data_IF_933079244391
#
_entry.id   IF_933079244391
#
_cell.length_a   1.000
_cell.length_b   1.000
_cell.length_c   1.000
_cell.angle_alpha   90.00
_cell.angle_beta   90.00
_cell.angle_gamma   90.00
#
_symmetry.space_group_name_H-M   'P 1'
#
loop_
_entity.id
_entity.type
_entity.pdbx_description
1 polymer ?
#
# COMPACT_ATOMS: atom_id res chain seq x y z
N UNK A 1 3.05 -27.49 36.31
CA UNK A 1 2.77 -26.54 37.45
C UNK A 1 3.44 -25.41 36.68
N UNK A 2 3.80 -24.97 35.48
CA UNK A 2 4.39 -24.09 34.86
C UNK A 2 3.54 -22.86 34.05
N UNK A 3 2.82 -21.90 35.29
CA UNK A 3 2.63 -20.93 34.90
C UNK A 3 3.84 -19.76 34.59
N UNK A 4 3.22 -18.60 33.71
CA UNK A 4 4.02 -17.48 33.08
C UNK A 4 4.58 -17.79 32.01
N UNK A 5 4.40 -17.17 31.05
CA UNK A 5 5.03 -16.26 30.09
C UNK A 5 3.90 -15.32 28.48
N UNK A 6 2.96 -14.90 29.37
CA UNK A 6 2.03 -13.86 28.59
C UNK A 6 1.79 -12.49 29.61
N UNK A 7 2.98 -11.75 28.75
CA UNK A 7 2.81 -10.03 29.33
C UNK A 7 3.66 -9.83 28.93
N UNK A 8 4.30 -9.44 27.83
CA UNK A 8 4.88 -8.20 27.38
C UNK A 8 5.38 -7.72 25.71
N UNK A 9 3.82 -7.61 25.13
CA UNK A 9 4.69 -6.28 24.33
C UNK A 9 3.44 -6.14 23.00
N UNK A 10 3.03 -4.82 22.94
CA UNK A 10 3.38 -4.31 21.86
C UNK A 10 4.01 -2.72 21.99
N UNK A 11 5.02 -2.76 22.49
CA UNK A 11 5.49 -1.15 22.97
C UNK A 11 6.98 -0.56 22.83
N UNK A 12 7.79 -1.45 22.28
CA UNK A 12 8.84 -0.92 21.98
C UNK A 12 9.99 -1.18 20.88
N UNK A 13 9.13 -1.04 19.67
CA UNK A 13 9.66 -0.89 18.24
C UNK A 13 9.43 0.11 17.45
N UNK A 14 9.77 1.49 18.12
CA UNK A 14 9.25 2.33 17.69
C UNK A 14 10.35 3.49 17.68
N UNK A 15 11.31 3.05 17.49
CA UNK A 15 12.84 3.96 18.08
C UNK A 15 13.89 2.81 16.88
N UNK A 16 13.83 3.15 15.64
CA UNK A 16 14.56 3.16 14.44
C UNK A 16 14.76 3.82 13.66
N UNK A 17 14.36 5.22 13.44
CA UNK A 17 14.20 5.99 12.18
C UNK A 17 15.75 6.86 12.87
N UNK A 18 16.50 7.29 11.95
CA UNK A 18 18.10 7.82 11.99
C UNK A 18 17.55 9.02 10.94
N UNK A 19 16.81 10.04 11.18
CA UNK A 19 16.71 11.56 10.73
C UNK A 19 18.04 11.90 9.68
N UNK A 20 18.27 11.83 8.69
CA UNK A 20 19.39 12.35 8.01
C UNK A 20 19.18 13.59 7.43
N UNK A 21 18.95 14.85 8.07
CA UNK A 21 18.72 15.86 7.86
C UNK A 21 19.77 16.37 6.93
N UNK A 22 19.14 16.95 5.35
CA UNK A 22 20.20 17.36 4.55
C UNK A 22 19.55 19.02 4.51
N UNK A 23 20.36 19.85 4.97
CA UNK A 23 19.93 21.39 4.22
C UNK A 23 20.96 21.81 3.09
N UNK A 24 19.61 22.02 2.31
CA UNK A 24 20.23 22.30 0.80
C UNK A 24 19.97 24.04 1.07
N UNK A 25 20.92 24.87 0.48
CA UNK A 25 21.21 26.55 0.24
C UNK A 25 20.80 26.43 -0.88
N UNK A 26 20.05 27.33 -0.65
CA UNK A 26 19.18 28.18 -2.01
C UNK A 26 19.80 29.41 -2.68
N UNK A 27 19.98 29.07 -3.79
CA UNK A 27 20.45 30.29 -4.75
C UNK A 27 19.40 30.75 -5.34
N UNK A 28 18.77 31.89 -5.33
CA UNK A 28 17.32 32.44 -5.73
C UNK A 28 17.62 33.48 -7.15
N UNK A 29 17.34 33.06 -8.23
CA UNK A 29 17.09 34.08 -9.26
C UNK A 29 16.07 34.63 -9.89
N UNK A 30 16.03 35.98 -9.87
CA UNK A 30 14.65 36.83 -10.12
C UNK A 30 14.02 35.99 -11.97
N UNK A 31 12.67 36.42 -11.11
CA UNK A 31 11.74 35.97 -12.53
C UNK A 31 11.63 36.80 -13.48
N UNK A 32 11.70 36.50 -14.98
CA UNK A 32 11.45 36.78 -16.02
C UNK A 32 9.59 36.57 -16.60
N UNK A 33 9.12 37.07 -17.21
CA UNK A 33 7.59 37.64 -17.18
C UNK A 33 7.02 36.30 -18.31
N UNK A 34 6.17 35.95 -18.13
CA UNK A 34 5.59 34.64 -19.22
C UNK A 34 4.84 35.46 -20.20
N UNK A 35 5.70 34.97 -21.76
CA UNK A 35 4.50 35.04 -22.82
C UNK A 35 3.59 34.20 -22.72
N UNK A 36 2.55 34.40 -23.08
CA UNK A 36 1.04 33.40 -23.20
C UNK A 36 1.48 32.63 -24.83
N UNK A 37 1.67 31.62 -25.02
CA UNK A 37 1.44 30.64 -26.10
C UNK A 37 -0.07 30.28 -26.57
N UNK A 38 -0.04 30.77 -27.76
CA UNK A 38 -1.20 30.64 -28.57
C UNK A 38 -0.99 28.91 -28.84
N UNK A 39 -2.12 28.48 -28.38
CA UNK A 39 -3.13 26.82 -29.29
C UNK A 39 -2.13 25.84 -28.15
N UNK A 40 -3.03 25.02 -27.88
CA UNK A 40 -2.61 23.93 -27.61
C UNK A 40 -2.84 22.85 -28.44
N UNK A 41 -1.60 22.32 -29.17
CA UNK A 41 -1.52 21.26 -30.22
C UNK A 41 -1.95 20.09 -29.17
N UNK A 42 -2.89 19.46 -29.17
CA UNK A 42 -3.37 17.86 -28.48
C UNK A 42 -2.82 16.62 -29.39
N UNK A 43 -1.70 16.75 -30.93
CA UNK A 43 -2.10 15.92 -31.63
C UNK A 43 -0.64 15.42 -31.08
N UNK A 44 -0.08 15.33 -29.49
CA UNK A 44 1.05 14.34 -29.22
C UNK A 44 0.80 13.88 -27.81
N UNK A 45 -0.77 13.48 -27.17
CA UNK A 45 -0.71 13.02 -25.97
C UNK A 45 -0.58 11.19 -26.12
N UNK A 46 0.88 10.45 -25.73
CA UNK A 46 1.28 9.35 -26.06
C UNK A 46 0.06 8.06 -25.35
N UNK A 47 -0.93 8.35 -25.49
CA UNK A 47 -2.01 7.48 -24.59
C UNK A 47 -1.59 5.91 -24.07
N UNK A 48 -0.54 5.23 -24.69
CA UNK A 48 0.36 4.16 -24.72
C UNK A 48 1.04 4.26 -23.19
N UNK A 49 1.23 5.59 -23.22
CA UNK A 49 2.24 5.44 -21.73
C UNK A 49 1.76 6.20 -20.70
N UNK A 50 0.32 6.33 -20.44
CA UNK A 50 -0.11 7.18 -19.50
C UNK A 50 -0.93 6.02 -18.45
N UNK A 51 0.34 6.27 -17.06
CA UNK A 51 -0.05 5.21 -16.10
C UNK A 51 -1.46 5.54 -15.46
N UNK A 52 -1.81 3.73 -15.10
CA UNK A 52 -3.62 3.70 -14.61
C UNK A 52 -4.21 4.39 -13.15
N UNK A 53 -4.84 5.09 -13.64
CA UNK A 53 -5.80 5.83 -12.35
C UNK A 53 -6.18 4.04 -11.62
N UNK A 54 -6.20 4.40 -9.96
CA UNK A 54 -7.07 3.10 -9.14
C UNK A 54 -8.17 2.83 -9.61
N UNK A 55 -8.99 3.53 -10.25
CA UNK A 55 -10.59 3.29 -10.82
C UNK A 55 -10.02 2.68 -12.03
N UNK A 56 -9.14 3.14 -13.04
CA UNK A 56 -8.97 1.99 -14.04
C UNK A 56 -8.21 0.81 -13.55
N UNK A 57 -7.15 0.50 -12.64
CA UNK A 57 -6.91 -0.65 -12.45
C UNK A 57 -7.85 -1.46 -12.16
N UNK A 58 -8.80 -0.80 -11.34
CA UNK A 58 -10.10 -1.55 -10.29
C UNK A 58 -10.69 -2.18 -11.41
N UNK A 59 -11.12 -1.55 -12.10
CA UNK A 59 -11.57 -1.53 -13.32
C UNK A 59 -11.57 -3.11 -14.29
N UNK A 60 -10.14 -3.29 -14.39
CA UNK A 60 -9.36 -4.40 -14.89
C UNK A 60 -9.89 -6.03 -14.72
N UNK A 61 -9.96 -5.72 -13.12
CA UNK A 61 -10.49 -7.12 -12.49
C UNK A 61 -11.08 -7.51 -11.83
N UNK A 62 -12.68 -6.54 -11.73
CA UNK A 62 -13.96 -6.90 -11.15
C UNK A 62 -14.45 -5.71 -11.77
N UNK A 63 -15.80 -5.95 -12.02
CA UNK A 63 -17.13 -5.67 -12.61
C UNK A 63 -17.65 -4.07 -11.49
N UNK A 64 -17.60 -2.96 -12.03
CA UNK A 64 -18.32 -1.77 -11.31
C UNK A 64 -17.59 -1.55 -10.23
N UNK A 65 -16.77 -1.33 -10.16
CA UNK A 65 -15.93 -1.39 -8.79
C UNK A 65 -16.08 -0.12 -8.38
N UNK A 66 -16.66 -0.15 -7.00
CA UNK A 66 -16.55 1.11 -6.01
C UNK A 66 -15.68 1.33 -4.68
N UNK A 67 -15.41 2.13 -4.59
CA UNK A 67 -15.04 2.57 -3.07
C UNK A 67 -15.71 2.02 -2.03
N UNK A 68 -15.09 0.83 -1.36
CA UNK A 68 -15.96 0.71 0.21
C UNK A 68 -15.89 1.26 1.21
N UNK A 69 -14.53 1.79 1.97
CA UNK A 69 -13.95 2.21 2.41
C UNK A 69 -12.27 3.35 2.27
N UNK A 70 -12.34 4.35 3.09
CA UNK A 70 -10.89 4.67 3.47
C UNK A 70 -10.48 5.40 4.64
N UNK A 71 -9.10 4.78 4.83
CA UNK A 71 -8.99 4.85 6.35
C UNK A 71 -7.34 5.86 6.22
N UNK A 72 -6.70 6.15 7.30
CA UNK A 72 -5.44 6.97 7.54
C UNK A 72 -4.78 6.28 8.85
N UNK A 73 -3.46 5.51 8.04
CA UNK A 73 -2.56 5.12 9.35
C UNK A 73 -1.87 6.36 10.00
N UNK A 74 -2.01 6.32 11.07
CA UNK A 74 -1.08 7.48 11.63
C UNK A 74 -0.21 6.51 13.22
N UNK A 75 0.69 7.06 13.44
CA UNK A 75 1.39 6.04 14.54
C UNK A 75 1.95 7.57 15.37
N UNK A 76 1.63 7.26 16.77
CA UNK A 76 1.70 8.61 17.22
C UNK A 76 1.56 9.72 16.48
N UNK A 77 2.12 10.86 16.19
CA UNK A 77 2.00 11.93 15.45
C UNK A 77 2.18 11.92 14.00
N UNK A 78 2.65 10.65 13.35
CA UNK A 78 3.16 11.04 12.18
C UNK A 78 2.03 10.02 11.59
N UNK A 79 1.48 10.90 10.38
CA UNK A 79 0.66 10.21 9.34
C UNK A 79 1.75 9.12 8.73
N UNK A 80 1.30 8.08 8.41
CA UNK A 80 2.44 7.02 7.66
C UNK A 80 1.67 6.79 5.87
N UNK A 81 0.57 6.41 5.61
CA UNK A 81 -0.07 6.40 4.58
C UNK A 81 -1.86 6.39 4.36
N UNK A 82 -2.75 6.85 3.47
CA UNK A 82 -4.04 6.95 3.55
C UNK A 82 -4.00 5.11 2.31
N UNK A 83 -4.98 5.18 3.25
CA UNK A 83 -5.70 3.35 2.46
C UNK A 83 -7.07 3.87 1.93
N UNK A 84 -7.08 2.80 0.48
CA UNK A 84 -8.37 3.06 -0.02
C UNK A 84 -8.59 1.71 -0.58
N UNK A 85 -9.82 1.06 -0.45
CA UNK A 85 -10.26 -0.24 -0.94
C UNK A 85 -11.51 0.11 -1.52
N UNK A 86 -11.46 -0.78 -2.53
CA UNK A 86 -12.38 -0.65 -3.53
C UNK A 86 -12.65 -2.05 -4.30
N UNK A 87 -13.96 -2.65 -3.99
CA UNK A 87 -14.54 -3.96 -4.64
C UNK A 87 -15.63 -4.00 -5.45
N UNK A 88 -16.42 -4.86 -6.28
CA UNK A 88 -17.04 -4.63 -7.06
C UNK A 88 -18.48 -4.19 -6.18
N UNK A 89 -19.03 -3.53 -6.95
CA UNK A 89 -20.18 -3.02 -6.06
C UNK A 89 -20.18 -2.32 -4.89
N UNK A 90 -18.92 -1.91 -4.97
CA UNK A 90 -18.81 -1.36 -3.57
C UNK A 90 -18.46 -2.27 -2.06
N UNK A 91 -18.57 -3.64 -2.17
CA UNK A 91 -19.08 -4.73 -0.91
C UNK A 91 -18.11 -5.76 -1.29
N UNK A 92 -16.95 -5.25 -0.21
CA UNK A 92 -16.03 -6.35 0.02
C UNK A 92 -15.94 -7.92 0.77
N UNK A 93 -16.39 -8.97 -0.34
CA UNK A 93 -16.36 -10.30 -0.21
C UNK A 93 -15.38 -11.29 0.05
N UNK A 94 -14.84 -11.51 1.10
CA UNK A 94 -13.75 -12.56 1.21
C UNK A 94 -13.80 -13.67 -0.34
N UNK A 95 -12.09 -13.80 -0.79
CA UNK A 95 -12.36 -14.38 -1.86
C UNK A 95 -12.89 -14.16 -3.32
N UNK A 96 -13.40 -12.69 -3.14
CA UNK A 96 -13.60 -12.30 -4.23
C UNK A 96 -12.38 -11.30 -5.05
N UNK A 97 -12.28 -10.69 -6.18
CA UNK A 97 -11.31 -9.55 -6.57
C UNK A 97 -11.82 -8.25 -5.71
N UNK A 98 -10.33 -7.44 -5.06
CA UNK A 98 -10.60 -6.22 -4.73
C UNK A 98 -9.40 -5.94 -5.04
N UNK A 99 -9.38 -4.47 -4.83
CA UNK A 99 -7.88 -3.35 -5.15
C UNK A 99 -7.75 -2.89 -3.45
N UNK A 100 -6.59 -2.57 -3.04
CA UNK A 100 -6.18 -1.67 -1.90
C UNK A 100 -4.79 -0.98 -2.38
N UNK A 101 -5.34 0.23 -2.33
CA UNK A 101 -4.64 1.25 -2.48
C UNK A 101 -3.86 1.89 -1.43
N UNK A 102 -2.02 2.45 -0.96
CA UNK A 102 -1.61 3.11 -0.15
C UNK A 102 -0.71 4.04 -0.47
N UNK A 103 -1.56 5.28 -0.58
CA UNK A 103 -0.70 6.63 -0.49
C UNK A 103 -0.32 7.28 0.84
N UNK A 104 1.19 6.58 -0.06
CA UNK A 104 2.53 7.04 1.20
C UNK A 104 2.55 8.87 1.83
N UNK A 105 2.69 8.97 2.99
CA UNK A 105 2.73 10.39 3.49
C UNK A 105 4.08 10.63 3.64
N UNK A 106 5.35 9.70 3.88
CA UNK A 106 6.40 9.86 3.83
C UNK A 106 7.62 8.84 3.01
N UNK A 107 8.58 9.16 2.57
CA UNK A 107 9.44 8.27 2.14
C UNK A 107 9.76 7.04 2.63
N UNK A 108 9.42 6.13 2.47
CA UNK A 108 10.14 4.38 2.57
C UNK A 108 10.72 3.46 1.52
N UNK A 109 11.92 2.91 1.79
CA UNK A 109 12.50 2.18 1.31
C UNK A 109 11.27 0.54 1.28
N UNK A 110 11.79 0.16 -0.17
CA UNK A 110 11.12 -0.90 -0.51
C UNK A 110 11.10 -2.36 0.51
N UNK A 111 12.17 -2.56 0.75
CA UNK A 111 12.59 -3.48 1.41
C UNK A 111 12.47 -3.51 3.08
N UNK A 112 12.32 -1.87 3.48
CA UNK A 112 11.42 -1.72 4.32
C UNK A 112 10.26 -2.30 4.86
N UNK A 113 8.92 -1.45 3.46
CA UNK A 113 8.05 -2.20 3.03
C UNK A 113 7.47 -3.99 3.77
N UNK A 114 8.20 -4.75 3.11
CA UNK A 114 8.64 -5.60 2.54
C UNK A 114 8.52 -6.40 4.45
N UNK A 115 9.39 -6.02 4.85
CA UNK A 115 9.85 -6.16 6.34
C UNK A 115 8.71 -6.46 7.10
N UNK A 116 8.29 -4.97 7.19
CA UNK A 116 6.81 -4.36 8.11
C UNK A 116 6.03 -5.40 7.78
N UNK A 117 5.47 -5.39 6.02
CA UNK A 117 4.16 -6.73 5.89
C UNK A 117 4.65 -8.05 6.38
N UNK A 118 5.37 -8.46 6.23
CA UNK A 118 6.20 -9.83 7.27
C UNK A 118 5.92 -10.02 8.77
N UNK A 119 6.10 -8.81 9.25
CA UNK A 119 5.92 -8.21 10.99
C UNK A 119 4.52 -8.73 10.99
N UNK A 120 3.76 -8.14 10.68
CA UNK A 120 2.23 -7.47 10.27
C UNK A 120 1.18 -8.83 10.00
N UNK A 121 1.60 -9.94 9.22
CA UNK A 121 1.76 -10.95 8.32
C UNK A 121 1.71 -12.02 10.11
N UNK A 122 2.96 -12.04 10.70
CA UNK A 122 2.97 -12.67 11.79
C UNK A 122 2.25 -12.08 12.74
N UNK A 123 1.72 -10.39 12.86
CA UNK A 123 0.68 -10.46 14.17
C UNK A 123 -0.64 -11.10 14.00
N UNK A 124 -0.96 -11.07 12.79
CA UNK A 124 -2.33 -11.58 12.34
C UNK A 124 -2.27 -12.87 12.73
N UNK A 125 -1.48 -13.81 12.59
CA UNK A 125 -1.20 -15.42 13.45
C UNK A 125 -0.81 -16.07 11.81
N UNK A 126 0.35 -15.84 10.95
CA UNK A 126 0.78 -16.54 10.08
C UNK A 126 2.39 -17.26 10.86
N UNK A 127 2.25 -17.92 10.89
CA UNK A 127 3.79 -18.51 11.84
C UNK A 127 5.15 -19.57 11.03
N UNK A 128 4.32 -19.50 9.65
CA UNK A 128 5.45 -20.35 9.00
C UNK A 128 6.75 -19.36 8.45
N UNK A 129 7.56 -19.55 9.17
CA UNK A 129 8.44 -18.64 9.09
C UNK A 129 9.64 -19.37 7.41
N UNK A 130 9.25 -20.56 7.06
CA UNK A 130 9.79 -20.24 5.74
C UNK A 130 9.22 -19.59 4.78
N UNK A 131 7.74 -19.90 5.00
CA UNK A 131 6.75 -19.00 3.88
C UNK A 131 7.03 -17.58 3.64
N UNK A 132 6.87 -16.88 4.84
CA UNK A 132 7.39 -15.62 5.68
C UNK A 132 8.75 -15.30 4.82
N UNK A 133 9.61 -15.99 5.00
CA UNK A 133 10.70 -15.63 4.01
C UNK A 133 10.84 -15.64 3.28
N UNK A 134 10.26 -16.31 2.50
CA UNK A 134 9.76 -16.83 0.79
C UNK A 134 9.04 -15.86 0.54
N UNK A 135 7.97 -15.13 1.17
CA UNK A 135 6.86 -13.69 0.63
C UNK A 135 8.14 -12.54 1.15
N UNK A 136 8.69 -12.64 1.68
CA UNK A 136 9.67 -11.26 2.34
C UNK A 136 10.35 -11.29 0.92
N UNK A 137 10.98 -12.41 0.75
CA UNK A 137 12.45 -11.86 -0.89
C UNK A 137 11.48 -11.67 -2.22
N UNK A 138 9.99 -12.09 -2.29
CA UNK A 138 9.32 -12.20 -3.10
C UNK A 138 8.85 -10.40 -3.06
N UNK A 139 8.17 -9.70 -2.33
CA UNK A 139 7.31 -8.37 -2.33
C UNK A 139 9.45 -7.77 -2.06
N UNK A 140 10.22 -8.11 -1.62
CA UNK A 140 11.32 -7.38 -1.61
C UNK A 140 11.89 -7.31 -3.07
N UNK A 141 11.46 -8.01 -4.30
CA UNK A 141 12.32 -7.88 -5.51
C UNK A 141 10.92 -6.92 -6.05
N UNK A 142 9.69 -6.70 -5.54
CA UNK A 142 8.49 -6.04 -6.01
C UNK A 142 7.78 -4.67 -6.25
N UNK A 143 8.69 -4.86 -4.66
CA UNK A 143 8.50 -3.07 -3.87
C UNK A 143 9.36 -2.41 -4.53
N UNK A 144 8.87 -1.08 -4.72
CA UNK A 144 9.64 0.39 -5.31
C UNK A 144 10.07 1.25 -3.75
N UNK A 145 11.09 1.62 -4.05
CA UNK A 145 11.37 3.01 -2.90
C UNK A 145 9.72 3.57 -3.37
N UNK A 146 9.08 4.11 -2.40
CA UNK A 146 8.47 5.55 -2.33
C UNK A 146 8.61 6.82 -1.32
N UNK A 147 8.03 7.91 -2.08
CA UNK A 147 7.80 8.96 -1.60
C UNK A 147 7.03 9.84 -0.60
N UNK A 148 6.55 10.76 -0.50
CA UNK A 148 5.57 11.53 -0.07
C UNK A 148 4.72 11.71 -1.34
N UNK A 149 3.22 11.43 -1.30
CA UNK A 149 2.39 11.03 -2.25
C UNK A 149 2.32 10.07 -3.20
N UNK A 150 3.49 9.32 -3.33
CA UNK A 150 3.46 7.90 -4.02
C UNK A 150 2.66 7.25 -3.40
N UNK A 151 1.73 6.13 -4.34
CA UNK A 151 1.01 4.96 -4.15
C UNK A 151 1.44 3.63 -4.67
N UNK A 152 1.36 2.81 -3.71
CA UNK A 152 1.11 0.78 -4.09
C UNK A 152 -0.15 0.52 -4.10
N UNK A 153 -0.61 0.35 -5.15
CA UNK A 153 -2.05 -0.09 -5.62
C UNK A 153 -1.59 -2.01 -4.91
N UNK A 154 -2.51 -2.71 -4.20
CA UNK A 154 -2.28 -4.26 -4.34
C UNK A 154 -3.36 -4.65 -4.94
N UNK A 155 -3.63 -5.69 -6.18
CA UNK A 155 -5.06 -6.50 -6.55
C UNK A 155 -5.21 -7.45 -6.05
N UNK A 156 -6.24 -8.20 -5.80
CA UNK A 156 -6.21 -9.57 -5.21
C UNK A 156 -6.95 -9.91 -6.94
N UNK A 157 -6.79 -10.56 -7.63
CA UNK A 157 -7.74 -11.16 -9.23
C UNK A 157 -8.46 -12.40 -8.57
N UNK A 158 -9.36 -12.84 -9.72
CA UNK A 158 -10.50 -13.98 -9.43
C UNK A 158 -9.82 -15.54 -8.84
N UNK A 159 -8.33 -15.49 -9.44
CA UNK A 159 -7.51 -16.51 -9.11
C UNK A 159 -6.91 -16.57 -7.75
N UNK A 160 -6.75 -15.82 -6.72
CA UNK A 160 -6.28 -14.74 -5.91
C UNK A 160 -4.64 -15.01 -5.80
N UNK A 161 -4.56 -14.47 -7.12
CA UNK A 161 -3.11 -13.96 -7.42
C UNK A 161 -2.79 -12.34 -6.97
N UNK A 162 -1.80 -11.64 -6.75
CA UNK A 162 -1.85 -10.83 -6.43
C UNK A 162 -0.85 -9.86 -7.49
N UNK A 163 -0.87 -8.54 -8.03
CA UNK A 163 -0.70 -8.33 -8.77
C UNK A 163 -0.70 -6.61 -8.16
N UNK A 164 0.98 -5.79 -8.30
CA UNK A 164 1.41 -4.36 -7.59
C UNK A 164 1.43 -3.63 -8.76
N UNK A 165 1.18 -2.63 -8.45
CA UNK A 165 0.85 -1.03 -9.21
C UNK A 165 1.76 -0.07 -8.53
N UNK A 166 3.14 0.31 -8.56
CA UNK A 166 3.48 1.72 -7.99
C UNK A 166 3.06 2.70 -9.36
N UNK A 167 2.53 3.85 -8.86
CA UNK A 167 2.04 4.96 -9.81
C UNK A 167 1.08 4.65 -11.07
N UNK A 168 0.55 3.70 -11.05
CA UNK A 168 0.15 3.24 -12.13
C UNK A 168 0.51 2.15 -12.62
N UNK A 169 1.36 1.95 -12.36
CA UNK A 169 2.39 1.09 -13.41
C UNK A 169 2.58 -0.33 -12.88
N UNK A 170 2.30 -1.46 -13.34
CA UNK A 170 2.20 -2.41 -12.82
C UNK A 170 4.10 -2.70 -12.91
N UNK A 171 4.19 -3.16 -11.48
CA UNK A 171 5.42 -3.57 -10.74
C UNK A 171 5.96 -4.71 -10.99
N UNK A 172 5.00 -5.87 -10.58
CA UNK A 172 5.04 -7.42 -10.50
C UNK A 172 3.98 -8.31 -9.98
N UNK A 173 4.14 -9.38 -10.31
CA UNK A 173 2.56 -10.15 -9.06
C UNK A 173 3.22 -11.11 -8.68
N UNK A 174 2.70 -11.76 -7.49
CA UNK A 174 2.49 -13.05 -6.61
C UNK A 174 1.51 -14.20 -6.98
N UNK A 175 2.09 -14.82 -7.72
CA UNK A 175 1.10 -16.13 -8.02
C UNK A 175 0.40 -17.16 -7.08
N UNK A 176 0.81 -17.05 -5.55
CA UNK A 176 0.81 -17.14 -4.25
C UNK A 176 -0.56 -17.48 -3.99
N UNK A 177 -1.32 -18.04 -3.90
CA UNK A 177 -3.02 -17.43 -3.29
C UNK A 177 -3.07 -17.42 -1.64
N UNK A 178 -2.05 -18.60 -1.39
CA UNK A 178 -2.22 -18.19 0.75
C UNK A 178 -1.16 -17.08 0.41
N UNK A 179 -0.10 -16.09 -0.19
CA UNK A 179 0.48 -15.04 -0.50
C UNK A 179 -0.67 -14.05 -0.62
N UNK A 180 -1.69 -14.22 -1.21
CA UNK A 180 -2.59 -13.09 -1.27
C UNK A 180 -3.50 -12.53 -0.44
N UNK A 181 -3.87 -13.97 0.21
CA UNK A 181 -4.39 -13.85 1.70
C UNK A 181 -3.65 -12.91 2.46
N UNK A 182 -2.82 -13.46 2.74
CA UNK A 182 -1.60 -13.42 4.51
C UNK A 182 -1.34 -12.04 3.99
N UNK A 183 -1.28 -11.07 2.90
CA UNK A 183 -0.86 -9.98 2.85
C UNK A 183 -2.21 -9.28 2.90
N UNK A 184 -2.83 -8.96 2.59
CA UNK A 184 -4.40 -8.15 3.00
C UNK A 184 -4.89 -8.45 3.92
N UNK A 185 -4.95 -9.41 4.68
CA UNK A 185 -5.06 -9.71 5.95
C UNK A 185 -4.21 -8.89 6.90
N UNK A 186 -3.26 -8.05 6.42
CA UNK A 186 -2.77 -7.07 7.53
C UNK A 186 -3.20 -6.16 7.77
N UNK A 187 -4.83 -5.87 6.80
CA UNK A 187 -5.74 -4.90 7.13
C UNK A 187 -7.13 -5.08 7.56
N UNK A 188 -7.14 -6.27 6.69
CA UNK A 188 -8.87 -6.83 6.21
C UNK A 188 -9.45 -7.84 7.21
N UNK A 189 -7.84 -8.65 8.15
CA UNK A 189 -8.26 -9.94 8.98
C UNK A 189 -8.81 -8.91 10.56
N UNK A 190 -9.68 -10.06 11.00
CA UNK A 190 -9.89 -9.04 12.09
C UNK A 190 -8.50 -9.12 14.13
N UNK A 191 -8.01 -9.68 13.26
CA UNK A 191 -6.75 -9.90 14.44
C UNK A 191 -5.63 -8.85 14.26
N UNK A 192 -5.99 -8.14 12.54
CA UNK A 192 -5.41 -6.59 12.49
C UNK A 192 -4.97 -5.93 13.37
N UNK A 193 -3.49 -5.49 13.75
CA UNK A 193 -2.99 -4.18 14.58
C UNK A 193 -3.89 -2.77 14.54
N UNK A 194 -4.41 -2.74 13.85
CA UNK A 194 -5.31 -1.91 13.02
C UNK A 194 -6.31 -1.81 12.80
N UNK A 195 -7.55 -2.07 13.87
CA UNK A 195 -8.93 -2.91 13.89
C UNK A 195 -9.79 -1.36 13.72
N UNK A 196 -9.32 -0.37 14.07
CA UNK A 196 -9.91 0.85 13.61
C UNK A 196 -10.37 1.60 12.24
N UNK A 197 -9.05 0.85 11.95
CA UNK A 197 -9.30 1.18 10.05
C UNK A 197 -9.42 0.22 9.58
N UNK A 198 -9.47 -1.15 9.85
CA UNK A 198 -9.96 -2.24 9.50
C UNK A 198 -11.63 -1.66 9.18
N UNK A 199 -11.84 -1.32 9.91
CA UNK A 199 -13.58 -0.48 10.13
C UNK A 199 -13.74 0.04 9.09
N UNK A 200 -13.34 1.22 9.01
CA UNK A 200 -13.30 2.43 8.26
C UNK A 200 -13.14 1.91 7.13
N UNK A 201 -11.92 1.04 6.13
CA UNK A 201 -12.07 0.50 5.15
C UNK A 201 -12.78 -0.41 4.59
N UNK A 202 -13.58 -1.42 5.72
CA UNK A 202 -14.65 -2.12 5.53
C UNK A 202 -16.15 -1.61 5.27
N UNK A 203 -16.14 0.03 5.89
CA UNK A 203 -17.32 0.51 5.81
C UNK A 203 -18.19 0.49 7.28
N UNK A 204 -17.53 -0.41 8.22
CA UNK A 204 -18.45 -0.68 9.47
C UNK A 204 -18.39 0.61 10.28
N UNK A 205 -19.24 0.64 10.84
CA UNK A 205 -19.67 1.54 11.56
C UNK A 205 -18.99 0.90 12.96
#
# INVERSE_FOLDING_TARGET
MNLSKKILSPMLFALSFIVVIYTAVSHAKAPEAPEMPTQLDVSGVDVANTPFTFEQISAQYMQNPKVVGEARLKIMFWKIYDAKLAAANGEWKKDTPFALSLTYLRYFDGEEIASRSVDEMRDVGYEDEVLLAKWFEQMRSVFPNVKEGENITGVMDENQHTHFYHEGSLVGSIDDKSFGQSFFDIWLNEKTSEPKMRKQLLGLQ
#
